data_IF_672447982375
#
_entry.id   IF_672447982375
#
_cell.length_a   1.000
_cell.length_b   1.000
_cell.length_c   1.000
_cell.angle_alpha   90.00
_cell.angle_beta   90.00
_cell.angle_gamma   90.00
#
_symmetry.space_group_name_H-M   'P 1'
#
loop_
_entity.id
_entity.type
_entity.pdbx_description
1 polymer ?
#
# COMPACT_ATOMS: atom_id res chain seq x y z
N UNK A 1 -5.18 -11.44 -1.18
CA UNK A 1 -5.67 -10.03 -2.19
C UNK A 1 -6.89 -10.93 -2.99
N UNK A 2 -8.28 -10.05 -2.74
CA UNK A 2 -9.04 -10.53 -4.31
C UNK A 2 -9.32 -10.01 -5.36
N UNK A 3 -8.66 -10.62 -6.31
CA UNK A 3 -8.45 -10.98 -7.52
C UNK A 3 -9.52 -10.26 -8.12
N UNK A 4 -10.93 -10.52 -7.58
CA UNK A 4 -12.19 -9.92 -8.59
C UNK A 4 -12.01 -8.41 -8.26
N UNK A 5 -11.82 -7.68 -7.00
CA UNK A 5 -11.75 -6.69 -6.98
C UNK A 5 -10.37 -5.72 -6.87
N UNK A 6 -9.24 -6.38 -7.22
CA UNK A 6 -7.76 -5.32 -7.65
C UNK A 6 -7.85 -5.16 -5.51
N UNK A 7 -8.52 -5.44 -4.98
CA UNK A 7 -8.08 -5.44 -3.58
C UNK A 7 -7.24 -6.20 -2.64
N UNK A 8 -7.19 -5.68 -1.40
CA UNK A 8 -5.93 -5.62 -0.65
C UNK A 8 -6.62 -5.96 1.03
N UNK A 9 -7.07 -6.33 1.88
CA UNK A 9 -7.40 -6.30 3.02
C UNK A 9 -6.68 -6.66 4.03
N UNK A 10 -5.70 -5.88 4.32
CA UNK A 10 -4.16 -6.78 5.17
C UNK A 10 -4.86 -6.64 6.69
N UNK A 11 -4.56 -7.89 7.04
CA UNK A 11 -5.07 -7.92 8.83
C UNK A 11 -4.01 -7.13 9.50
N UNK A 12 -4.29 -6.12 10.66
CA UNK A 12 -2.91 -5.63 11.25
C UNK A 12 -2.66 -6.55 12.27
N UNK A 13 -3.22 -7.68 12.94
CA UNK A 13 -2.85 -8.92 13.76
C UNK A 13 -1.68 -9.52 13.15
N UNK A 14 -1.74 -9.75 11.71
CA UNK A 14 -0.70 -10.12 11.25
C UNK A 14 0.83 -9.37 11.22
N UNK A 15 1.90 -9.64 11.39
CA UNK A 15 2.90 -8.84 11.33
C UNK A 15 3.66 -8.67 10.29
N UNK A 16 3.02 -9.78 8.93
CA UNK A 16 3.53 -9.76 7.94
C UNK A 16 2.88 -8.41 7.21
N UNK A 17 1.94 -7.63 7.84
CA UNK A 17 0.97 -6.38 7.15
C UNK A 17 1.66 -5.50 8.16
N UNK A 18 2.29 -4.43 7.07
CA UNK A 18 2.69 -3.30 7.13
C UNK A 18 1.22 -1.99 8.08
N UNK A 19 0.37 -2.61 9.24
CA UNK A 19 -0.38 -1.78 9.96
C UNK A 19 -0.67 -2.08 11.22
N UNK A 20 -0.84 -1.63 12.05
CA UNK A 20 -1.00 -1.39 13.45
C UNK A 20 -1.95 -0.63 14.05
N UNK A 21 -2.56 -1.26 15.11
CA UNK A 21 -3.43 -0.56 15.85
C UNK A 21 -3.13 0.81 17.06
N UNK A 22 -3.55 1.93 16.97
CA UNK A 22 -3.61 2.68 17.76
C UNK A 22 -3.25 1.76 19.20
N UNK A 23 -1.79 1.96 20.25
CA UNK A 23 -2.26 1.81 21.28
C UNK A 23 -2.82 2.36 22.45
N UNK A 24 -3.75 3.37 21.91
CA UNK A 24 -4.41 4.10 22.84
C UNK A 24 -5.86 2.73 23.00
N UNK A 25 -6.21 2.41 24.39
CA UNK A 25 -7.05 1.31 24.44
C UNK A 25 -8.56 1.47 23.88
N UNK A 26 -8.86 2.96 24.10
CA UNK A 26 -10.04 3.09 23.15
C UNK A 26 -10.37 3.19 22.01
N UNK A 27 -8.88 3.81 21.09
CA UNK A 27 -9.17 3.81 19.59
C UNK A 27 -8.76 3.11 18.74
N UNK A 28 -9.86 2.38 17.85
CA UNK A 28 -9.94 1.57 16.76
C UNK A 28 -9.04 2.07 15.68
N UNK A 29 -8.39 2.67 15.55
CA UNK A 29 -7.14 3.44 14.47
C UNK A 29 -6.45 2.76 14.26
N UNK A 30 -5.78 2.22 12.77
CA UNK A 30 -4.78 1.67 12.46
C UNK A 30 -3.75 2.76 11.62
N UNK A 31 -2.41 3.00 11.89
CA UNK A 31 -1.22 3.63 11.42
C UNK A 31 -0.01 2.61 10.90
N UNK A 32 0.15 3.76 9.85
CA UNK A 32 1.41 2.81 9.29
C UNK A 32 2.86 2.55 10.09
N UNK A 33 2.68 3.09 11.83
CA UNK A 33 2.98 3.49 12.67
C UNK A 33 3.20 2.54 14.17
N UNK A 34 3.83 1.76 14.82
CA UNK A 34 3.40 1.40 16.11
C UNK A 34 3.34 2.14 17.21
N UNK A 35 3.38 3.65 16.79
CA UNK A 35 2.87 4.47 17.51
C UNK A 35 1.50 5.30 17.65
N UNK A 36 0.91 5.90 18.75
CA UNK A 36 -0.15 6.34 18.66
C UNK A 36 -0.77 6.75 17.44
N UNK A 37 -1.61 7.26 16.64
CA UNK A 37 -2.23 7.52 15.48
C UNK A 37 -2.26 9.07 15.39
N UNK A 38 -2.51 9.97 14.64
CA UNK A 38 -1.98 11.31 14.43
C UNK A 38 -3.19 12.22 15.21
N UNK A 39 -4.45 11.87 15.55
CA UNK A 39 -5.29 12.32 16.41
C UNK A 39 -4.43 12.31 17.67
N UNK A 40 -4.28 10.77 18.35
CA UNK A 40 -4.05 10.27 19.48
C UNK A 40 -2.79 11.34 19.77
N UNK A 41 -1.69 11.43 19.40
CA UNK A 41 -0.73 11.93 19.81
C UNK A 41 -0.62 13.84 19.59
N UNK A 42 -1.98 14.04 19.00
CA UNK A 42 -1.96 15.51 19.34
C UNK A 42 -3.24 15.89 20.36
N UNK A 43 -3.92 14.77 20.72
CA UNK A 43 -5.13 15.07 21.76
C UNK A 43 -4.19 14.63 23.14
N UNK A 44 -2.78 13.81 23.23
CA UNK A 44 -2.08 13.30 24.13
C UNK A 44 -1.05 14.96 24.70
N UNK A 45 -0.92 15.30 23.67
CA UNK A 45 0.46 16.68 23.79
C UNK A 45 -0.76 17.91 24.53
N UNK A 46 -2.02 17.66 24.13
CA UNK A 46 -3.19 18.50 24.25
C UNK A 46 -3.32 18.23 26.14
N UNK A 47 -3.58 17.14 26.54
CA UNK A 47 -3.63 16.76 27.87
C UNK A 47 -2.84 16.94 28.76
N UNK A 48 -1.88 17.11 28.82
CA UNK A 48 -1.17 17.28 29.85
C UNK A 48 -0.76 15.84 30.55
N UNK A 49 -1.34 14.71 30.16
CA UNK A 49 -0.95 13.58 30.74
C UNK A 49 0.23 12.87 30.08
N UNK A 50 1.27 12.46 30.93
CA UNK A 50 1.82 11.00 31.43
C UNK A 50 1.37 10.07 29.87
N UNK A 51 2.08 9.49 28.94
CA UNK A 51 1.69 8.32 27.75
C UNK A 51 1.51 6.97 28.67
N UNK A 52 1.25 6.49 29.63
CA UNK A 52 0.84 5.69 30.35
C UNK A 52 -0.49 5.56 30.20
N UNK A 53 -0.74 6.51 31.69
CA UNK A 53 -2.11 7.65 31.51
C UNK A 53 -2.92 7.78 30.44
N UNK A 54 -2.74 8.23 29.79
CA UNK A 54 -3.10 9.14 28.41
C UNK A 54 -3.60 7.12 27.65
N UNK A 55 -2.91 6.69 27.38
CA UNK A 55 -3.47 5.26 26.68
C UNK A 55 -4.08 4.41 27.60
N UNK A 56 -4.17 4.67 28.77
CA UNK A 56 -5.24 3.74 29.16
C UNK A 56 -6.55 4.19 29.59
N UNK A 57 -6.49 5.72 29.92
CA UNK A 57 -7.74 6.41 29.91
C UNK A 57 -8.44 7.06 29.10
N UNK A 58 -7.74 7.41 27.60
CA UNK A 58 -8.17 8.69 26.80
C UNK A 58 -8.98 8.00 25.80
N UNK A 59 -10.10 8.29 25.97
CA UNK A 59 -11.56 8.00 24.64
C UNK A 59 -11.20 9.32 23.37
N UNK A 60 -10.89 8.70 22.55
CA UNK A 60 -11.00 9.79 21.51
C UNK A 60 -12.32 10.84 20.86
N UNK A 61 -12.68 11.69 20.90
CA UNK A 61 -13.73 12.73 20.57
C UNK A 61 -13.79 12.33 18.75
N UNK A 62 -14.87 11.55 18.10
CA UNK A 62 -14.41 11.52 16.51
C UNK A 62 -14.95 13.20 16.45
N UNK A 63 -14.34 13.79 15.88
CA UNK A 63 -14.62 15.37 16.16
C UNK A 63 -14.91 15.76 14.65
N UNK A 64 -14.00 14.78 13.32
CA UNK A 64 -14.73 14.58 11.83
C UNK A 64 -14.54 13.10 11.53
N UNK A 65 -15.52 12.50 10.67
CA UNK A 65 -15.43 11.53 10.26
C UNK A 65 -14.79 10.72 9.18
N UNK A 66 -14.04 9.78 9.73
CA UNK A 66 -12.86 9.45 8.55
C UNK A 66 -13.84 9.06 7.75
N UNK A 67 -13.71 9.41 6.03
CA UNK A 67 -14.21 8.33 4.89
C UNK A 67 -13.96 7.37 5.13
N UNK A 68 -14.84 6.37 4.61
CA UNK A 68 -14.59 4.66 4.58
C UNK A 68 -14.79 4.07 5.86
N UNK A 69 -16.04 4.63 7.08
CA UNK A 69 -15.90 4.13 7.89
C UNK A 69 -17.96 3.60 7.71
N UNK A 70 -18.54 2.55 8.05
CA UNK A 70 -19.94 2.55 7.90
C UNK A 70 -20.68 3.21 8.83
N UNK A 71 -21.63 4.24 8.35
CA UNK A 71 -21.91 5.74 8.55
C UNK A 71 -23.18 5.60 9.79
N UNK A 72 -22.83 5.54 11.31
CA UNK A 72 -23.93 5.57 12.08
C UNK A 72 -24.85 7.14 11.74
N UNK A 73 -25.82 6.64 12.32
CA UNK A 73 -27.23 7.46 11.40
C UNK A 73 -27.09 8.39 11.92
N UNK A 74 -27.54 9.42 11.26
CA UNK A 74 -28.13 10.93 11.76
C UNK A 74 -28.95 11.01 13.02
N UNK A 75 -28.47 12.38 13.83
CA UNK A 75 -29.13 12.41 15.17
C UNK A 75 -30.70 12.19 15.08
N UNK A 76 -31.19 13.54 14.03
CA UNK A 76 -32.70 13.64 13.90
C UNK A 76 -33.81 12.62 13.84
N UNK A 77 -34.33 12.76 14.53
CA UNK A 77 -35.86 11.96 14.77
C UNK A 77 -36.47 12.73 15.47
N UNK A 78 -38.14 12.41 15.21
CA UNK A 78 -39.26 13.03 15.16
C UNK A 78 -40.49 12.06 14.82
N UNK A 79 -41.22 12.16 15.76
CA UNK A 79 -42.42 11.81 15.99
C UNK A 79 -42.06 10.20 15.66
N UNK A 80 -41.07 9.56 16.25
CA UNK A 80 -40.91 7.81 16.49
C UNK A 80 -39.96 7.33 14.62
N UNK A 81 -39.61 8.59 13.74
CA UNK A 81 -38.79 8.48 12.93
C UNK A 81 -37.62 8.91 12.97
N UNK A 82 -36.55 7.60 12.89
CA UNK A 82 -34.93 7.96 12.77
C UNK A 82 -34.55 9.00 11.00
N UNK A 83 -33.95 9.75 10.93
CA UNK A 83 -33.33 10.22 9.66
C UNK A 83 -32.57 9.07 9.15
N UNK A 84 -32.30 8.25 7.98
CA UNK A 84 -31.85 7.31 7.61
C UNK A 84 -30.24 7.54 7.03
N UNK A 85 -30.20 8.88 6.55
CA UNK A 85 -28.82 9.43 5.88
C UNK A 85 -27.93 9.16 7.11
N UNK A 86 -26.64 8.86 6.71
CA UNK A 86 -25.74 8.84 7.61
C UNK A 86 -24.67 9.87 8.06
N UNK A 87 -24.51 10.08 9.57
CA UNK A 87 -23.58 11.20 9.95
C UNK A 87 -22.51 11.73 8.85
N UNK A 88 -22.74 12.90 9.19
CA UNK A 88 -21.06 13.83 8.21
C UNK A 88 -20.27 14.66 9.78
N UNK A 89 -20.91 15.43 9.86
CA UNK A 89 -20.48 15.79 11.17
C UNK A 89 -21.63 16.73 12.38
N UNK A 90 -21.26 16.50 13.77
CA UNK A 90 -22.12 17.04 14.91
C UNK A 90 -22.94 15.90 14.85
N UNK A 91 -23.05 14.46 15.24
CA UNK A 91 -24.23 13.74 14.46
C UNK A 91 -24.94 13.69 13.49
N UNK A 92 -25.02 14.94 13.15
CA UNK A 92 -25.92 15.15 11.89
C UNK A 92 -25.34 14.81 10.31
N UNK A 93 -26.28 14.55 9.87
CA UNK A 93 -26.31 14.21 8.10
C UNK A 93 -25.86 15.53 7.08
N UNK A 94 -25.27 15.83 6.34
CA UNK A 94 -25.03 16.75 5.63
C UNK A 94 -26.14 17.62 5.55
N UNK A 95 -27.38 17.15 4.89
CA UNK A 95 -28.35 18.09 5.12
C UNK A 95 -28.67 18.66 5.94
N UNK A 96 -28.70 18.05 7.27
CA UNK A 96 -29.07 18.42 8.48
C UNK A 96 -28.22 19.37 9.31
N UNK A 97 -27.06 19.21 9.09
CA UNK A 97 -26.29 20.12 9.44
C UNK A 97 -25.87 21.47 9.04
N UNK A 98 -26.11 21.00 7.38
CA UNK A 98 -27.05 22.45 6.48
C UNK A 98 -27.44 23.65 7.11
N UNK A 99 -28.54 22.79 7.58
CA UNK A 99 -30.13 23.44 8.32
C UNK A 99 -29.83 23.97 9.78
N UNK A 100 -28.82 23.28 10.53
CA UNK A 100 -28.44 23.22 11.41
C UNK A 100 -28.05 24.61 11.57
N UNK A 101 -26.69 24.90 10.85
CA UNK A 101 -25.77 25.72 10.44
C UNK A 101 -26.69 26.75 10.39
N UNK A 102 -27.70 26.98 8.94
CA UNK A 102 -28.73 27.89 8.89
C UNK A 102 -29.46 28.43 10.10
N UNK A 103 -30.12 27.86 11.26
CA UNK A 103 -30.33 28.00 12.50
C UNK A 103 -29.63 28.63 13.45
N UNK A 104 -28.51 29.20 13.06
CA UNK A 104 -28.12 29.81 14.30
C UNK A 104 -27.10 28.44 14.79
N UNK A 105 -26.52 27.75 14.59
CA UNK A 105 -25.95 26.81 15.28
C UNK A 105 -25.97 26.31 16.83
N UNK A 106 -27.75 26.11 16.52
CA UNK A 106 -28.31 25.92 18.09
C UNK A 106 -27.83 24.87 19.12
N UNK A 107 -27.87 24.04 20.05
CA UNK A 107 -27.83 23.03 21.38
C UNK A 107 -28.05 21.95 20.02
N UNK A 108 -27.06 21.04 19.66
CA UNK A 108 -27.26 20.12 18.28
C UNK A 108 -28.32 18.84 18.43
N UNK A 109 -28.47 18.01 19.89
CA UNK A 109 -29.10 17.12 19.90
C UNK A 109 -31.08 17.51 20.68
N UNK A 110 -31.19 19.12 21.42
CA UNK A 110 -31.94 19.96 21.50
C UNK A 110 -33.10 20.17 19.94
N UNK A 111 -32.07 20.66 18.88
CA UNK A 111 -32.60 20.91 17.80
C UNK A 111 -32.62 19.89 16.78
N UNK A 112 -31.90 18.55 17.09
CA UNK A 112 -32.11 17.59 16.51
C UNK A 112 -33.30 16.66 16.82
N UNK A 113 -33.96 17.13 17.62
CA UNK A 113 -35.45 16.70 18.11
C UNK A 113 -36.61 17.26 18.06
N UNK A 114 -36.20 18.45 18.02
CA UNK A 114 -37.50 19.65 17.56
C UNK A 114 -37.78 20.58 17.07
N UNK A 115 -36.29 20.28 15.27
CA UNK A 115 -36.67 20.95 14.24
C UNK A 115 -37.10 20.13 13.32
N UNK A 116 -36.27 19.76 12.58
CA UNK A 116 -35.94 19.51 11.23
C UNK A 116 -36.70 17.87 11.13
N UNK A 117 -37.35 17.79 9.52
CA UNK A 117 -38.15 16.61 9.19
C UNK A 117 -36.80 15.44 8.92
N UNK A 118 -36.82 14.05 9.73
CA UNK A 118 -36.39 13.08 8.92
C UNK A 118 -36.20 12.80 7.73
N UNK A 119 -35.06 12.17 7.16
CA UNK A 119 -34.67 11.85 5.61
C UNK A 119 -35.37 10.17 5.84
N UNK A 120 -36.10 10.17 5.21
CA UNK A 120 -36.33 8.54 4.89
C UNK A 120 -36.15 7.67 4.01
N UNK A 121 -35.10 8.53 2.67
CA UNK A 121 -34.75 7.56 1.90
C UNK A 121 -33.65 6.92 2.44
N UNK A 122 -33.20 6.12 1.24
CA UNK A 122 -31.97 5.09 1.72
C UNK A 122 -31.40 5.86 0.34
N UNK A 123 -30.21 6.46 0.45
CA UNK A 123 -29.26 7.06 -0.67
C UNK A 123 -28.77 5.63 -1.05
N UNK A 124 -28.39 5.51 -2.69
CA UNK A 124 -27.58 4.37 -3.34
C UNK A 124 -26.48 4.70 -2.85
N UNK A 125 -25.55 3.16 -2.58
CA UNK A 125 -23.92 3.73 -2.85
C UNK A 125 -23.03 4.08 -3.59
N UNK A 126 -22.00 4.39 -2.85
CA UNK A 126 -21.11 5.41 -4.20
C UNK A 126 -20.82 5.03 -5.33
N UNK A 127 -20.51 5.42 -6.38
CA UNK A 127 -20.43 4.49 -7.99
C UNK A 127 -18.88 4.21 -7.99
N UNK A 128 -17.74 4.69 -7.00
CA UNK A 128 -16.31 3.82 -6.56
C UNK A 128 -16.74 2.10 -6.14
N UNK A 129 -16.05 1.48 -6.82
CA UNK A 129 -16.21 0.09 -6.57
C UNK A 129 -15.32 -0.21 -5.13
N UNK A 130 -16.25 -1.27 -3.96
CA UNK A 130 -15.90 -1.02 -2.70
C UNK A 130 -15.93 0.04 -1.92
N UNK A 131 -17.10 1.15 -2.16
CA UNK A 131 -17.44 2.56 -1.74
C UNK A 131 -18.32 2.27 -1.32
N UNK A 132 -18.74 1.70 0.67
CA UNK A 132 -20.09 1.50 0.67
C UNK A 132 -20.09 2.79 1.21
N UNK A 133 -19.61 3.97 1.27
CA UNK A 133 -20.52 5.21 1.56
C UNK A 133 -21.36 5.69 0.68
N UNK A 134 -22.65 6.61 1.06
CA UNK A 134 -24.05 7.37 0.81
C UNK A 134 -23.23 8.24 -0.16
N UNK A 135 -23.70 8.54 -1.49
CA UNK A 135 -23.97 9.46 -2.76
C UNK A 135 -24.26 10.75 -1.04
N UNK A 136 -24.06 11.44 -2.17
CA UNK A 136 -24.08 13.34 -1.38
C UNK A 136 -24.50 13.94 -2.65
N UNK A 137 -26.01 14.02 -2.02
CA UNK A 137 -26.89 14.56 -3.20
C UNK A 137 -27.18 13.99 -4.48
N UNK A 138 -27.61 14.54 -5.61
CA UNK A 138 -28.32 14.21 -6.79
C UNK A 138 -26.51 13.65 -7.67
N UNK A 139 -25.88 13.51 -7.08
CA UNK A 139 -24.61 12.83 -7.39
C UNK A 139 -24.52 11.57 -7.30
N UNK A 140 -23.73 10.50 -8.20
CA UNK A 140 -23.10 9.01 -8.29
C UNK A 140 -22.26 8.47 -7.17
N UNK A 141 -21.19 10.04 -6.65
CA UNK A 141 -20.51 9.99 -5.42
C UNK A 141 -20.53 10.46 -4.25
N UNK A 142 -20.15 9.61 -3.21
CA UNK A 142 -20.00 9.93 -1.93
C UNK A 142 -18.98 12.05 -2.21
N UNK A 143 -19.43 12.21 -0.76
CA UNK A 143 -18.61 13.86 -0.44
C UNK A 143 -17.48 13.48 -0.66
N UNK A 144 -16.70 12.61 -0.08
CA UNK A 144 -15.08 12.11 -0.39
C UNK A 144 -14.84 11.85 -2.28
N UNK A 145 -15.55 11.59 -2.62
CA UNK A 145 -14.70 11.71 -3.81
C UNK A 145 -15.37 12.45 -4.94
N UNK A 146 -16.32 13.08 -4.51
CA UNK A 146 -17.03 14.24 -5.05
C UNK A 146 -15.61 15.63 -4.55
N UNK A 147 -15.13 15.45 -3.57
CA UNK A 147 -13.75 16.32 -3.49
C UNK A 147 -12.83 16.19 -4.46
N UNK A 148 -12.22 14.71 -4.18
CA UNK A 148 -11.40 14.02 -5.02
C UNK A 148 -11.39 13.88 -6.51
N UNK A 149 -12.52 13.94 -7.14
CA UNK A 149 -12.70 13.99 -8.45
C UNK A 149 -12.39 15.67 -8.79
N UNK A 150 -12.96 16.77 -8.01
CA UNK A 150 -12.96 18.05 -8.46
C UNK A 150 -11.18 18.31 -8.58
N UNK A 151 -10.71 17.79 -7.60
CA UNK A 151 -9.22 18.55 -6.87
C UNK A 151 -8.14 17.96 -8.34
N UNK A 152 -8.57 16.12 -8.60
CA UNK A 152 -7.45 15.16 -9.54
C UNK A 152 -8.22 15.47 -10.74
N UNK A 153 -9.51 15.54 -10.92
CA UNK A 153 -9.90 15.35 -12.55
C UNK A 153 -11.17 16.06 -12.57
N UNK A 154 -10.74 17.52 -12.39
CA UNK A 154 -12.52 18.25 -12.83
C UNK A 154 -13.36 18.18 -13.88
N UNK A 155 -12.42 18.01 -14.87
CA UNK A 155 -13.24 18.20 -16.66
C UNK A 155 -13.42 16.63 -17.02
N UNK A 156 -12.72 15.39 -16.28
CA UNK A 156 -13.38 13.89 -17.14
C UNK A 156 -14.28 13.64 -16.25
N UNK A 157 -15.65 13.04 -17.49
CA UNK A 157 -16.21 12.31 -17.10
C UNK A 157 -16.59 11.83 -15.96
N UNK A 158 -17.39 11.79 -14.85
CA UNK A 158 -17.28 10.69 -13.57
C UNK A 158 -17.41 9.42 -13.94
N UNK A 159 -18.00 8.73 -14.63
CA UNK A 159 -17.71 7.32 -14.91
C UNK A 159 -16.41 6.89 -15.20
N UNK A 160 -15.88 7.49 -16.22
CA UNK A 160 -14.71 7.43 -16.87
C UNK A 160 -13.38 7.37 -15.59
N UNK A 161 -13.90 8.70 -15.12
CA UNK A 161 -12.94 8.81 -13.79
C UNK A 161 -13.06 7.53 -12.88
N UNK A 162 -14.26 7.08 -12.26
CA UNK A 162 -14.38 6.61 -11.53
C UNK A 162 -14.42 4.76 -11.26
N UNK A 163 -13.91 4.23 -12.86
CA UNK A 163 -13.52 3.03 -12.91
C UNK A 163 -12.02 2.58 -13.13
N UNK A 164 -11.45 3.85 -12.54
CA UNK A 164 -9.96 3.86 -12.29
C UNK A 164 -9.63 4.32 -10.70
N UNK A 165 -10.51 4.50 -10.12
CA UNK A 165 -10.61 4.74 -8.51
C UNK A 165 -10.80 4.20 -7.08
N UNK A 166 -9.92 4.06 -6.53
CA UNK A 166 -9.83 3.46 -5.13
C UNK A 166 -11.08 4.11 -4.10
N UNK A 167 -11.89 2.90 -3.78
CA UNK A 167 -12.47 3.62 -2.10
C UNK A 167 -11.24 4.74 -1.12
N UNK A 168 -12.62 4.49 0.18
CA UNK A 168 -11.21 5.47 0.88
C UNK A 168 -10.26 4.09 1.81
N UNK A 169 -9.24 3.80 1.31
CA UNK A 169 -7.98 3.05 2.00
C UNK A 169 -7.60 3.35 3.16
N UNK A 170 -8.01 2.60 3.99
CA UNK A 170 -7.04 2.64 5.38
C UNK A 170 -5.76 2.16 5.56
N UNK A 171 -4.83 2.17 6.73
CA UNK A 171 -3.40 2.39 6.39
C UNK A 171 -3.19 0.46 6.16
N UNK A 172 -3.65 -0.05 6.53
CA UNK A 172 -3.83 -1.81 5.96
C UNK A 172 -4.57 -2.26 4.62
N UNK A 173 -4.78 -0.86 3.63
CA UNK A 173 -5.42 -1.46 2.50
C UNK A 173 -4.39 -0.56 1.70
N UNK A 174 -4.36 -1.61 0.50
CA UNK A 174 -4.43 -1.21 -0.54
C UNK A 174 -5.81 -1.70 -1.81
N UNK A 175 -5.14 -0.94 -3.09
CA UNK A 175 -5.60 -1.34 -3.96
C UNK A 175 -5.08 -1.26 -5.43
N UNK A 176 -5.17 -2.13 -5.99
CA UNK A 176 -4.08 -2.40 -7.38
C UNK A 176 -5.13 -1.27 -8.92
N UNK A 177 -6.20 -1.44 -8.35
CA UNK A 177 -7.03 -0.69 -9.39
C UNK A 177 -6.85 0.67 -10.34
N UNK A 178 -5.69 1.48 -9.87
CA UNK A 178 -5.12 2.53 -10.63
C UNK A 178 -4.23 1.85 -11.60
N UNK A 179 -3.40 0.96 -11.33
CA UNK A 179 -2.22 0.60 -12.20
C UNK A 179 -3.19 -0.06 -13.74
N UNK A 180 -2.54 0.20 -14.55
CA UNK A 180 -2.94 -0.23 -16.41
C UNK A 180 -2.93 -1.75 -16.07
N UNK A 181 -3.95 -2.43 -16.90
CA UNK A 181 -4.30 -4.21 -16.48
C UNK A 181 -3.28 -5.12 -16.45
N UNK A 182 -2.00 -4.94 -17.46
CA UNK A 182 -0.78 -5.73 -17.62
C UNK A 182 -0.33 -5.59 -15.83
N UNK A 183 0.35 -4.11 -15.70
CA UNK A 183 1.21 -3.93 -14.81
C UNK A 183 0.27 -4.21 -13.17
N UNK A 184 -0.79 -4.43 -13.54
CA UNK A 184 -1.63 -5.26 -12.17
C UNK A 184 -1.18 -6.56 -11.61
N UNK A 185 -1.00 -6.88 -12.99
CA UNK A 185 -0.38 -8.38 -12.79
C UNK A 185 0.70 -8.43 -12.30
N UNK A 186 1.70 -7.46 -12.91
CA UNK A 186 2.97 -7.59 -12.33
C UNK A 186 3.11 -7.14 -11.10
N UNK A 187 2.36 -6.27 -10.65
CA UNK A 187 2.48 -5.98 -9.18
C UNK A 187 2.17 -7.07 -8.33
N UNK A 188 0.83 -7.68 -8.41
CA UNK A 188 0.23 -8.81 -7.98
C UNK A 188 1.20 -9.79 -7.87
N UNK A 189 1.92 -10.28 -8.72
CA UNK A 189 3.06 -10.95 -8.66
C UNK A 189 4.28 -10.69 -8.04
N UNK A 190 4.90 -9.76 -8.01
CA UNK A 190 5.45 -9.28 -7.09
C UNK A 190 5.37 -9.09 -5.54
N UNK A 191 4.28 -8.85 -5.47
CA UNK A 191 3.62 -9.06 -4.16
C UNK A 191 3.87 -10.13 -3.31
N UNK A 192 3.42 -10.86 -4.27
CA UNK A 192 2.78 -12.61 -3.88
C UNK A 192 4.49 -13.53 -3.56
N UNK A 193 5.24 -13.49 -4.58
CA UNK A 193 6.61 -13.37 -4.79
C UNK A 193 7.47 -13.02 -3.40
N UNK A 194 7.06 -11.63 -3.00
CA UNK A 194 7.66 -11.03 -1.50
C UNK A 194 6.86 -11.78 -0.39
N UNK A 195 5.04 -11.88 -0.35
CA UNK A 195 4.80 -12.77 0.66
C UNK A 195 5.06 -14.32 0.44
N UNK A 196 5.49 -14.94 0.14
CA UNK A 196 6.16 -16.28 -0.32
C UNK A 196 7.67 -16.17 0.31
N UNK A 197 8.43 -15.31 0.36
CA UNK A 197 9.69 -15.25 1.03
C UNK A 197 9.50 -14.62 2.19
N UNK A 198 8.58 -14.44 3.25
CA UNK A 198 8.02 -14.14 4.44
C UNK A 198 8.32 -12.63 4.71
N UNK A 199 8.39 -11.56 3.37
CA UNK A 199 8.85 -10.27 3.35
C UNK A 199 7.11 -9.79 3.83
N UNK A 200 7.31 -8.58 4.43
CA UNK A 200 6.59 -7.67 4.66
C UNK A 200 5.89 -6.75 3.60
N UNK A 201 4.62 -7.36 3.60
CA UNK A 201 3.30 -5.80 2.74
C UNK A 201 3.10 -4.59 3.14
N UNK A 202 3.46 -3.42 2.43
CA UNK A 202 3.25 -2.39 3.29
C UNK A 202 1.95 -1.53 2.08
N UNK A 203 0.94 -1.38 2.75
CA UNK A 203 -0.37 -0.95 1.45
C UNK A 203 0.29 0.80 1.31
N UNK A 204 1.16 1.64 2.30
CA UNK A 204 1.06 2.94 1.96
C UNK A 204 2.24 3.04 0.76
N UNK A 205 3.14 1.81 0.75
CA UNK A 205 4.35 2.13 -0.16
C UNK A 205 3.62 1.59 -1.70
N UNK A 206 2.61 0.78 -1.44
CA UNK A 206 1.83 0.26 -2.90
C UNK A 206 0.72 1.34 -3.46
N UNK A 207 0.45 2.17 -2.15
CA UNK A 207 -0.21 3.13 -2.76
C UNK A 207 0.74 4.39 -3.55
N UNK A 208 1.52 4.18 -2.77
CA UNK A 208 2.95 5.06 -3.31
C UNK A 208 3.10 5.19 -4.91
N UNK A 209 3.36 3.84 -4.90
CA UNK A 209 4.03 3.60 -6.47
C UNK A 209 2.92 3.40 -7.25
N UNK A 210 1.73 3.13 -6.81
CA UNK A 210 0.74 3.38 -7.96
C UNK A 210 0.63 4.95 -8.71
N UNK A 211 0.57 6.25 -7.67
CA UNK A 211 1.22 7.50 -8.25
C UNK A 211 2.53 7.68 -8.64
N UNK A 212 3.56 6.88 -9.00
CA UNK A 212 4.81 6.76 -9.51
C UNK A 212 4.46 5.84 -10.83
N UNK A 213 4.13 5.05 -11.18
CA UNK A 213 3.94 4.18 -12.12
C UNK A 213 2.62 3.75 -12.31
N UNK A 214 1.66 4.10 -12.08
CA UNK A 214 0.71 3.48 -12.19
C UNK A 214 -0.12 3.89 -13.97
N UNK A 215 0.38 4.76 -14.64
CA UNK A 215 0.24 5.34 -15.97
C UNK A 215 1.01 4.34 -16.84
N UNK A 216 2.04 3.64 -16.63
CA UNK A 216 2.77 2.53 -17.33
C UNK A 216 2.22 1.22 -17.64
N UNK A 217 2.17 1.05 -19.16
CA UNK A 217 0.88 -0.12 -19.13
C UNK A 217 1.96 -1.55 -18.48
N UNK A 218 3.26 -1.60 -18.54
CA UNK A 218 4.28 -1.96 -17.45
C UNK A 218 5.47 -2.08 -17.42
N UNK A 219 6.32 -2.94 -16.35
CA UNK A 219 7.54 -2.73 -15.96
C UNK A 219 8.56 -3.51 -16.83
N UNK A 220 8.41 -4.30 -17.39
CA UNK A 220 9.57 -5.29 -18.21
C UNK A 220 9.89 -4.15 -19.39
N UNK A 221 9.52 -3.09 -19.90
CA UNK A 221 10.11 -1.73 -20.61
C UNK A 221 10.49 -0.70 -19.80
N UNK A 222 10.32 -0.89 -18.88
CA UNK A 222 10.66 0.86 -17.90
C UNK A 222 12.28 0.13 -17.85
N UNK A 223 12.92 1.53 -18.08
CA UNK A 223 14.18 1.36 -17.55
C UNK A 223 14.80 1.88 -16.28
N UNK A 224 15.43 0.81 -15.90
CA UNK A 224 15.95 0.56 -14.34
C UNK A 224 16.15 1.98 -13.56
N UNK A 225 17.07 2.88 -14.17
CA UNK A 225 17.66 3.83 -13.87
C UNK A 225 16.80 5.23 -13.29
N UNK A 226 15.69 4.83 -14.79
CA UNK A 226 14.46 6.36 -14.67
C UNK A 226 13.90 5.86 -13.45
N UNK A 227 13.59 4.65 -13.23
CA UNK A 227 12.35 4.05 -12.15
C UNK A 227 13.10 4.54 -10.88
N UNK A 228 14.47 4.10 -10.74
CA UNK A 228 15.31 4.34 -9.41
C UNK A 228 15.11 6.25 -9.08
N UNK A 229 15.47 6.61 -10.32
CA UNK A 229 15.52 7.80 -10.06
C UNK A 229 14.20 9.04 -9.72
N UNK A 230 12.90 8.19 -10.08
CA UNK A 230 11.82 8.60 -9.70
C UNK A 230 11.52 8.01 -7.98
N UNK A 231 12.28 7.27 -7.82
CA UNK A 231 11.55 6.92 -6.31
C UNK A 231 12.59 7.75 -5.15
N UNK A 232 13.32 8.15 -5.73
CA UNK A 232 14.51 9.15 -4.76
C UNK A 232 14.33 10.89 -4.64
N UNK A 233 13.38 10.88 -6.15
CA UNK A 233 12.39 12.36 -5.87
C UNK A 233 11.39 12.18 -5.05
N UNK A 234 10.79 11.67 -4.70
CA UNK A 234 9.29 11.20 -3.36
C UNK A 234 9.97 11.13 -2.00
N UNK A 235 11.56 10.81 -2.21
CA UNK A 235 11.90 10.91 -0.47
C UNK A 235 11.20 9.75 0.69
N UNK A 236 11.76 8.03 -0.09
CA UNK A 236 11.58 7.38 0.97
C UNK A 236 12.54 6.73 0.39
N UNK A 237 13.76 6.43 1.40
CA UNK A 237 14.52 5.36 0.72
C UNK A 237 13.63 3.88 0.85
N UNK A 238 12.94 3.33 1.62
CA UNK A 238 12.04 2.54 1.64
C UNK A 238 11.20 2.19 0.30
N UNK A 239 10.96 3.16 -0.94
CA UNK A 239 10.44 2.86 -1.73
C UNK A 239 11.37 2.75 -2.83
N UNK A 240 12.53 3.25 -2.96
CA UNK A 240 13.53 2.75 -3.77
C UNK A 240 14.10 1.42 -3.53
N UNK A 241 14.10 0.81 -2.53
CA UNK A 241 13.90 -0.21 -2.44
C UNK A 241 13.22 -1.57 -2.76
N UNK A 242 11.84 -1.11 -2.38
CA UNK A 242 10.41 -1.82 -2.86
C UNK A 242 10.47 -1.59 -4.55
N UNK A 243 10.51 -0.90 -5.27
CA UNK A 243 10.70 -0.64 -6.70
C UNK A 243 12.22 -1.22 -7.37
N UNK A 244 13.12 -1.34 -6.91
CA UNK A 244 13.85 -2.51 -7.17
C UNK A 244 13.79 -3.82 -7.20
N UNK A 245 13.06 -4.14 -6.03
CA UNK A 245 12.78 -5.84 -5.84
C UNK A 245 11.32 -6.13 -6.82
N UNK A 246 10.19 -5.04 -6.81
CA UNK A 246 9.42 -5.42 -8.28
C UNK A 246 10.06 -5.56 -9.08
N UNK A 247 10.87 -4.70 -9.60
CA UNK A 247 11.30 -4.45 -11.14
C UNK A 247 12.02 -6.05 -11.39
N UNK A 248 12.81 -6.61 -10.35
CA UNK A 248 13.49 -7.75 -10.46
C UNK A 248 12.89 -8.96 -10.50
N UNK A 249 12.02 -8.93 -9.56
CA UNK A 249 10.89 -9.93 -9.44
C UNK A 249 10.25 -10.15 -10.42
N UNK A 250 9.80 -8.89 -11.11
CA UNK A 250 9.25 -9.15 -12.26
C UNK A 250 9.74 -9.15 -13.88
N UNK A 251 11.18 -8.58 -14.19
CA UNK A 251 12.28 -9.20 -14.56
C UNK A 251 12.85 -11.35 -14.66
N UNK A 252 13.05 -11.40 -13.42
CA UNK A 252 13.37 -12.60 -13.11
C UNK A 252 12.41 -13.52 -13.57
N UNK A 253 10.99 -13.45 -13.29
CA UNK A 253 10.06 -14.30 -13.60
C UNK A 253 9.26 -14.26 -15.06
N UNK A 254 9.60 -13.10 -15.37
CA UNK A 254 9.24 -13.21 -17.25
C UNK A 254 10.23 -13.84 -17.73
N UNK A 255 11.65 -14.27 -17.41
CA UNK A 255 12.48 -14.46 -17.71
C UNK A 255 12.60 -16.40 -17.50
N UNK A 256 12.26 -16.65 -16.55
CA UNK A 256 12.19 -17.72 -16.23
C UNK A 256 10.66 -18.41 -16.86
N UNK A 257 9.25 -17.69 -16.79
CA UNK A 257 8.37 -18.27 -18.02
C UNK A 257 8.95 -18.60 -19.38
N UNK A 258 9.84 -17.82 -19.68
CA UNK A 258 10.50 -18.12 -20.93
C UNK A 258 11.38 -19.04 -20.84
N UNK A 259 11.95 -19.50 -20.33
CA UNK A 259 12.99 -21.16 -19.73
C UNK A 259 14.11 -20.47 -20.03
N UNK A 260 14.43 -18.94 -19.69
CA UNK A 260 15.80 -18.22 -19.20
C UNK A 260 15.99 -18.74 -17.56
N UNK A 261 16.71 -19.37 -16.95
CA UNK A 261 17.47 -19.49 -15.84
C UNK A 261 18.27 -18.24 -15.69
N UNK A 262 18.22 -17.61 -14.05
CA UNK A 262 19.07 -16.50 -13.85
C UNK A 262 21.05 -16.93 -13.89
N UNK A 263 21.14 -18.33 -14.15
CA UNK A 263 22.11 -18.74 -14.33
C UNK A 263 22.90 -19.08 -15.72
N UNK A 264 21.37 -18.68 -16.82
CA UNK A 264 22.08 -18.78 -17.72
C UNK A 264 22.75 -17.36 -18.31
N UNK A 265 23.31 -16.70 -17.60
CA UNK A 265 23.42 -15.51 -17.80
C UNK A 265 24.88 -14.95 -17.64
N UNK A 266 25.81 -14.05 -18.46
CA UNK A 266 27.01 -13.55 -17.43
C UNK A 266 26.54 -12.68 -16.31
N UNK A 267 25.35 -12.38 -16.33
CA UNK A 267 25.71 -11.39 -14.75
C UNK A 267 24.53 -11.75 -14.20
N UNK A 268 24.95 -12.71 -12.76
CA UNK A 268 23.57 -13.45 -11.78
C UNK A 268 23.88 -12.08 -10.88
N UNK A 269 22.48 -12.08 -10.63
CA UNK A 269 22.15 -11.47 -9.70
C UNK A 269 21.64 -12.13 -8.37
N UNK A 270 22.13 -11.86 -7.23
CA UNK A 270 22.46 -12.87 -6.26
C UNK A 270 21.28 -13.08 -5.47
N UNK A 271 19.81 -11.85 -5.54
CA UNK A 271 19.33 -12.29 -4.50
C UNK A 271 17.67 -13.26 -5.52
N UNK A 272 18.27 -13.71 -6.95
CA UNK A 272 17.48 -14.59 -7.91
C UNK A 272 18.12 -16.12 -8.28
N UNK A 273 19.69 -16.02 -8.04
CA UNK A 273 20.05 -17.52 -7.58
C UNK A 273 19.93 -17.77 -6.06
N UNK A 274 18.88 -19.12 -5.74
CA UNK A 274 18.87 -19.84 -4.68
C UNK A 274 20.00 -20.30 -3.61
N UNK A 275 21.18 -19.97 -4.01
CA UNK A 275 21.99 -20.13 -3.56
C UNK A 275 22.01 -20.72 -2.10
N UNK A 276 22.37 -21.82 -1.60
CA UNK A 276 22.28 -22.50 -0.23
C UNK A 276 23.73 -21.71 0.73
N UNK A 277 23.41 -21.28 2.13
CA UNK A 277 23.67 -20.77 2.70
C UNK A 277 24.50 -21.52 4.28
N UNK A 278 25.33 -21.45 4.30
CA UNK A 278 26.35 -22.49 5.99
C UNK A 278 25.39 -21.79 6.76
N UNK A 279 25.33 -20.72 7.00
CA UNK A 279 25.05 -19.47 7.78
C UNK A 279 23.49 -18.84 7.93
N UNK A 280 22.85 -19.48 7.52
CA UNK A 280 21.29 -19.57 7.45
C UNK A 280 20.64 -20.58 8.25
N UNK A 281 19.66 -20.16 9.38
CA UNK A 281 19.03 -21.10 9.58
C UNK A 281 17.79 -21.55 9.24
N UNK A 282 17.74 -21.63 7.73
CA UNK A 282 16.91 -22.25 6.83
C UNK A 282 17.64 -23.30 5.35
N UNK A 283 19.19 -22.93 5.87
CA UNK A 283 19.98 -23.80 4.85
C UNK A 283 20.20 -22.67 3.18
N UNK A 284 19.29 -21.14 3.21
CA UNK A 284 19.67 -20.70 2.24
C UNK A 284 20.09 -19.54 2.51
N UNK A 285 20.58 -18.61 1.83
CA UNK A 285 21.11 -17.81 2.03
C UNK A 285 20.01 -16.45 2.18
N UNK A 286 20.24 -15.62 3.43
CA UNK A 286 19.45 -14.61 3.71
C UNK A 286 19.92 -12.97 3.87
N UNK A 287 20.67 -13.16 3.19
CA UNK A 287 21.53 -12.05 2.39
C UNK A 287 21.52 -12.18 1.08
N UNK A 288 21.11 -11.28 0.56
CA UNK A 288 20.32 -9.57 -0.01
C UNK A 288 21.75 -8.74 -0.05
N UNK A 289 21.56 -8.36 -1.94
CA UNK A 289 22.15 -7.51 -2.33
C UNK A 289 23.63 -7.90 -3.26
N UNK A 290 23.72 -7.36 -4.26
CA UNK A 290 24.80 -8.23 -5.01
C UNK A 290 24.57 -8.51 -6.44
N UNK A 291 25.35 -8.15 -7.31
CA UNK A 291 25.39 -9.01 -8.38
C UNK A 291 27.09 -9.47 -8.90
N UNK A 292 26.88 -10.70 -9.62
CA UNK A 292 28.46 -11.59 -9.94
C UNK A 292 27.97 -11.39 -11.49
N UNK A 293 29.33 -10.10 -11.62
CA UNK A 293 29.41 -10.08 -13.43
C UNK A 293 30.89 -10.83 -13.92
N UNK A 294 30.22 -12.40 -14.35
CA UNK A 294 31.54 -12.91 -14.97
C UNK A 294 32.23 -12.05 -16.23
N UNK A 295 31.47 -11.15 -16.54
CA UNK A 295 32.34 -10.48 -17.79
C UNK A 295 34.04 -10.10 -17.24
N UNK A 296 33.66 -9.54 -15.78
CA UNK A 296 34.86 -9.55 -15.10
C UNK A 296 36.12 -10.15 -15.41
N UNK A 297 35.61 -11.64 -15.89
CA UNK A 297 36.75 -12.50 -16.12
C UNK A 297 37.02 -12.49 -17.17
N UNK A 298 38.13 -11.82 -17.82
CA UNK A 298 38.74 -11.58 -19.28
C UNK A 298 38.56 -12.93 -19.84
N UNK A 299 39.36 -13.93 -19.58
CA UNK A 299 39.47 -15.42 -20.11
C UNK A 299 38.85 -15.87 -20.41
N UNK A 300 38.36 -15.55 -21.56
CA UNK A 300 36.73 -17.11 -22.05
C UNK A 300 36.66 -17.97 -21.87
N UNK A 301 38.27 -18.87 -21.86
CA UNK A 301 38.10 -20.81 -21.25
C UNK A 301 37.93 -20.41 -19.30
N UNK A 302 38.40 -19.10 -18.45
CA UNK A 302 38.75 -19.59 -17.48
C UNK A 302 36.74 -19.42 -17.20
N UNK A 303 36.35 -17.77 -17.70
CA UNK A 303 34.99 -17.82 -17.57
C UNK A 303 33.96 -19.08 -17.71
N UNK A 304 34.19 -19.87 -18.46
CA UNK A 304 32.85 -20.96 -19.12
C UNK A 304 33.12 -21.77 -18.07
N UNK A 305 34.48 -22.12 -17.54
CA UNK A 305 34.78 -23.52 -16.81
C UNK A 305 33.95 -22.92 -15.20
N UNK A 306 34.02 -21.38 -14.93
CA UNK A 306 33.93 -21.10 -13.53
C UNK A 306 32.02 -21.10 -13.60
N UNK A 307 31.95 -20.68 -14.81
CA UNK A 307 30.39 -20.51 -15.27
C UNK A 307 29.44 -21.89 -14.47
N UNK A 308 30.42 -22.91 -15.78
CA UNK A 308 30.08 -24.45 -15.94
C UNK A 308 30.15 -25.18 -14.34
N UNK A 309 31.15 -24.92 -13.80
CA UNK A 309 31.78 -25.28 -12.23
C UNK A 309 30.07 -24.85 -11.41
N UNK A 310 30.18 -23.32 -11.40
CA UNK A 310 28.91 -22.94 -10.15
C UNK A 310 27.95 -23.31 -10.93
N UNK A 311 27.30 -23.56 -12.25
CA UNK A 311 25.83 -24.01 -12.54
C UNK A 311 25.58 -25.90 -12.24
N UNK A 312 26.78 -26.37 -12.10
CA UNK A 312 26.94 -28.35 -11.82
C UNK A 312 27.22 -28.27 -10.12
N UNK A 313 27.91 -27.62 -9.43
CA UNK A 313 28.18 -27.85 -7.92
C UNK A 313 27.43 -26.99 -7.23
N UNK A 314 26.19 -25.77 -7.94
CA UNK A 314 25.51 -25.60 -6.87
C UNK A 314 26.09 -25.05 -5.62
N UNK A 315 27.39 -24.48 -5.41
CA UNK A 315 28.10 -23.59 -4.47
C UNK A 315 27.27 -23.27 -3.43
N UNK A 316 27.74 -23.10 -2.07
CA UNK A 316 26.87 -22.19 -1.41
C UNK A 316 27.83 -20.51 -1.35
N UNK A 317 27.11 -19.75 -1.20
CA UNK A 317 27.14 -18.30 -1.61
C UNK A 317 28.69 -17.54 -1.61
N UNK A 318 29.38 -18.47 -0.01
CA UNK A 318 30.39 -17.94 0.21
C UNK A 318 31.71 -18.58 -0.80
N UNK A 319 31.64 -19.56 -1.25
CA UNK A 319 32.52 -20.32 -1.68
C UNK A 319 32.16 -20.37 -3.63
N UNK A 320 30.87 -19.58 -3.84
CA UNK A 320 30.58 -18.86 -5.10
C UNK A 320 31.14 -17.33 -5.85
N UNK A 321 31.28 -16.43 -4.47
CA UNK A 321 32.15 -15.17 -3.91
C UNK A 321 33.80 -15.79 -4.29
N UNK A 322 34.74 -16.26 -3.57
CA UNK A 322 35.42 -16.34 -3.46
C UNK A 322 36.07 -17.27 -4.69
N UNK A 323 35.57 -17.68 -5.05
CA UNK A 323 36.10 -18.64 -6.64
C UNK A 323 35.79 -17.72 -7.63
N UNK A 324 34.68 -16.89 -7.85
CA UNK A 324 34.41 -15.24 -8.80
C UNK A 324 35.66 -14.69 -8.34
N UNK A 325 35.85 -14.62 -7.14
CA UNK A 325 36.91 -13.30 -6.85
C UNK A 325 38.58 -13.85 -7.32
N UNK A 326 39.39 -14.98 -7.06
CA UNK A 326 39.75 -15.90 -7.57
C UNK A 326 40.23 -16.03 -9.23
N UNK A 327 39.13 -16.39 -9.62
CA UNK A 327 39.12 -16.08 -11.10
C UNK A 327 39.23 -14.80 -11.47
N UNK A 328 38.69 -13.70 -11.18
CA UNK A 328 39.15 -12.22 -11.72
C UNK A 328 40.52 -12.14 -11.33
N UNK A 329 41.01 -12.06 -10.38
CA UNK A 329 42.68 -12.11 -9.91
C UNK A 329 43.39 -12.76 -10.60
N UNK A 330 43.30 -13.83 -11.13
CA UNK A 330 44.13 -15.07 -11.86
C UNK A 330 44.63 -14.26 -13.30
N UNK A 331 43.61 -13.61 -13.36
CA UNK A 331 43.67 -12.34 -14.89
C UNK A 331 44.98 -11.23 -15.02
N UNK A 332 44.94 -10.59 -13.64
CA UNK A 332 45.81 -10.20 -13.41
C UNK A 332 47.09 -9.73 -13.14
N UNK A 333 47.45 -11.34 -13.12
CA UNK A 333 49.08 -11.82 -13.06
C UNK A 333 49.59 -11.94 -14.45
N UNK A 334 50.97 -10.53 -14.72
CA UNK A 334 51.47 -10.96 -16.34
C UNK A 334 51.65 -12.59 -16.82
#
# INVERSE_FOLDING_TARGET
MDAASWFFNGDPDNERTVGWWCPTRACPSISNSRGMCKSCIREHRASGLDRETFLDTHVPEERKYAPGRHQARCLVERDGRRCTHGKYCRRLCLTHYRAWCTSGSPEVEVWARTGPVPLTDTLPACAIARCEQERSGLKTLCSYHVAKHRRDAPNEPVEEWASRQTPFLRAHQFSLVPFQPVMRWEMLYALQQRDARGGKIDPTLVRMLSGLVGDRPHLLDADRSELMALAHTKTCAGASAHINEIYRVVHVGHEEMRGIKPTDKLVWHLPSIKAPSRKSKTGRARSTHGELDFTAITQPWLRDLTLEWARNIDPSLEVLRDTFRVAVLVVAAP
#
